data_IF_359906751422
#
_entry.id   IF_359906751422
#
_cell.length_a   1.000
_cell.length_b   1.000
_cell.length_c   1.000
_cell.angle_alpha   90.00
_cell.angle_beta   90.00
_cell.angle_gamma   90.00
#
_symmetry.space_group_name_H-M   'P 1'
#
loop_
_entity.id
_entity.type
_entity.pdbx_description
1 polymer ?
#
# COMPACT_ATOMS: atom_id res chain seq x y z
N UNK A 1 -15.18 8.39 0.55
CA UNK A 1 -15.07 7.57 -0.92
C UNK A 1 -14.28 6.78 -0.68
N UNK A 2 -15.02 5.25 -1.03
CA UNK A 2 -13.56 4.19 -0.82
C UNK A 2 -12.40 4.47 -2.12
N UNK A 3 -11.26 3.62 -2.30
CA UNK A 3 -10.70 3.89 -3.27
C UNK A 3 -10.85 3.01 -4.17
N UNK A 4 -11.09 3.38 -5.37
CA UNK A 4 -10.83 2.56 -6.79
C UNK A 4 -9.48 1.48 -6.84
N UNK A 5 -9.67 0.21 -7.65
CA UNK A 5 -8.77 -0.70 -7.60
C UNK A 5 -7.86 0.00 -8.49
N UNK A 6 -7.83 1.10 -9.33
CA UNK A 6 -6.79 1.69 -9.73
C UNK A 6 -5.88 2.54 -8.84
N UNK A 7 -6.74 3.14 -7.93
CA UNK A 7 -6.11 4.34 -7.09
C UNK A 7 -5.59 3.61 -5.81
N UNK A 8 -5.75 2.26 -5.53
CA UNK A 8 -4.91 1.15 -4.52
C UNK A 8 -3.67 0.97 -5.01
N UNK A 9 -3.32 0.79 -6.71
CA UNK A 9 -2.29 0.36 -7.26
C UNK A 9 -1.65 1.19 -7.30
N UNK A 10 -2.21 2.63 -7.87
CA UNK A 10 -1.29 4.21 -7.42
C UNK A 10 -0.59 4.16 -6.25
N UNK A 11 -1.29 4.16 -5.69
CA UNK A 11 -1.14 4.22 -3.72
C UNK A 11 -0.19 3.16 -3.54
N UNK A 12 0.28 1.78 -3.76
CA UNK A 12 1.51 0.51 -3.61
C UNK A 12 2.70 0.93 -4.18
N UNK A 13 1.89 1.67 -5.35
CA UNK A 13 3.56 2.17 -5.86
C UNK A 13 4.31 3.74 -5.45
N UNK A 14 3.07 4.19 -4.99
CA UNK A 14 3.73 5.72 -3.85
C UNK A 14 4.56 4.96 -2.81
N UNK A 15 3.63 4.05 -2.27
CA UNK A 15 4.47 3.52 -0.94
C UNK A 15 6.00 3.11 -0.78
N UNK A 16 6.19 2.06 -2.44
CA UNK A 16 6.63 1.41 -2.42
C UNK A 16 8.41 2.60 -2.74
N UNK A 17 7.91 3.64 -3.59
CA UNK A 17 8.78 4.38 -4.12
C UNK A 17 9.83 5.07 -2.83
N UNK A 18 8.59 5.48 -1.64
CA UNK A 18 8.95 6.36 -0.79
C UNK A 18 10.07 5.64 0.28
N UNK A 19 9.54 4.34 0.55
CA UNK A 19 10.34 3.14 1.39
C UNK A 19 11.77 2.71 0.57
N UNK A 20 11.56 2.86 -0.90
CA UNK A 20 12.85 2.66 -1.31
C UNK A 20 13.60 3.91 -1.09
N UNK A 21 13.08 5.23 -0.64
CA UNK A 21 13.74 6.73 -0.67
C UNK A 21 14.39 6.54 0.67
N UNK A 22 13.45 6.23 1.93
CA UNK A 22 14.01 6.14 2.76
C UNK A 22 15.26 5.17 3.33
N UNK A 23 15.11 3.97 2.99
CA UNK A 23 15.19 2.63 3.22
C UNK A 23 17.15 2.96 3.04
N UNK A 24 16.91 4.06 2.10
CA UNK A 24 18.48 4.43 1.44
C UNK A 24 19.31 5.78 2.20
N UNK A 25 18.54 6.27 3.23
CA UNK A 25 19.36 7.08 4.26
C UNK A 25 20.26 6.46 5.14
N UNK A 26 20.75 6.43 5.40
CA UNK A 26 21.77 6.35 6.47
C UNK A 26 22.18 7.06 7.75
N UNK A 27 22.09 6.57 8.55
CA UNK A 27 22.17 7.42 10.19
C UNK A 27 23.61 8.33 10.00
N UNK A 28 24.69 7.82 9.61
CA UNK A 28 25.19 9.24 9.36
C UNK A 28 25.38 10.36 7.78
N UNK A 29 23.87 10.47 7.57
CA UNK A 29 23.72 11.31 6.21
C UNK A 29 22.87 12.16 7.46
N UNK A 30 22.40 11.69 8.70
CA UNK A 30 21.55 12.45 9.38
C UNK A 30 21.95 13.73 10.23
N UNK A 31 21.68 14.46 10.26
CA UNK A 31 22.63 15.81 11.26
C UNK A 31 22.22 15.47 12.76
N UNK A 32 20.52 15.13 12.75
CA UNK A 32 20.30 15.13 14.33
C UNK A 32 20.13 13.39 14.87
N UNK A 33 20.46 13.04 16.15
CA UNK A 33 20.00 12.15 16.84
C UNK A 33 18.97 11.35 16.97
N UNK A 34 17.73 12.12 16.33
CA UNK A 34 16.68 11.64 16.56
C UNK A 34 15.67 11.24 14.71
N UNK A 35 16.70 12.10 13.84
CA UNK A 35 16.23 12.12 12.84
C UNK A 35 16.10 10.83 11.84
N UNK A 36 17.67 10.09 12.21
CA UNK A 36 17.51 8.54 11.79
C UNK A 36 16.86 7.60 12.73
N UNK A 37 16.07 8.24 13.39
CA UNK A 37 15.26 6.97 14.72
C UNK A 37 13.64 7.32 13.89
N UNK A 38 13.51 8.68 13.61
CA UNK A 38 11.74 8.79 13.41
C UNK A 38 12.04 7.97 11.39
N UNK A 39 13.03 8.17 10.88
CA UNK A 39 12.87 7.46 9.49
C UNK A 39 12.72 6.46 9.81
N UNK A 40 13.89 5.40 10.98
CA UNK A 40 13.13 3.95 10.79
C UNK A 40 11.38 4.09 11.30
N UNK A 41 10.85 4.26 12.30
CA UNK A 41 9.43 5.33 12.53
C UNK A 41 8.17 4.90 11.06
N UNK A 42 8.70 5.56 10.27
CA UNK A 42 8.15 6.16 9.21
C UNK A 42 7.95 5.01 8.57
N UNK A 43 9.46 4.36 7.92
CA UNK A 43 9.56 3.09 7.21
C UNK A 43 8.55 1.83 7.57
N UNK A 44 8.51 1.56 9.19
CA UNK A 44 7.62 0.72 9.48
C UNK A 44 6.03 1.19 9.50
N UNK A 45 5.87 2.35 9.39
CA UNK A 45 4.49 2.73 9.14
C UNK A 45 4.12 2.76 7.71
N UNK A 46 4.96 3.02 7.01
CA UNK A 46 5.04 2.67 5.41
C UNK A 46 4.62 1.13 4.98
N UNK A 47 5.56 0.40 5.83
CA UNK A 47 4.86 -1.07 6.21
C UNK A 47 4.07 -1.90 5.77
N UNK A 48 3.38 -1.01 7.22
CA UNK A 48 2.03 -1.59 7.67
C UNK A 48 0.79 -0.62 6.54
N UNK A 49 0.89 0.19 6.20
CA UNK A 49 0.06 0.64 5.14
C UNK A 49 0.31 -0.10 3.97
N UNK A 50 1.59 -0.47 3.49
CA UNK A 50 1.52 -1.25 2.53
C UNK A 50 0.82 -2.47 2.00
N UNK A 51 1.06 -3.39 3.55
CA UNK A 51 0.29 -4.52 3.76
C UNK A 51 -1.32 -4.04 3.99
N UNK A 52 -1.56 -3.61 4.44
CA UNK A 52 -3.29 -3.33 4.12
C UNK A 52 -4.01 -2.62 2.99
N UNK A 53 -3.06 -2.16 1.85
CA UNK A 53 -3.13 -1.80 0.45
C UNK A 53 -3.05 -2.83 -0.44
N UNK A 54 -2.42 -4.10 0.27
CA UNK A 54 -2.37 -5.09 -0.66
C UNK A 54 -3.20 -5.85 -0.54
N UNK A 55 -3.91 -6.30 0.92
CA UNK A 55 -5.10 -6.96 1.29
C UNK A 55 -6.28 -6.00 0.80
N UNK A 56 -6.48 -4.93 0.20
CA UNK A 56 -7.63 -4.50 -0.10
C UNK A 56 -7.38 -4.44 -1.76
N UNK A 57 -5.89 -4.91 -2.32
CA UNK A 57 -6.10 -5.02 -3.60
C UNK A 57 -6.58 -6.77 -3.79
N UNK A 58 -6.14 -7.68 -2.91
CA UNK A 58 -6.86 -8.83 -3.07
C UNK A 58 -7.72 -8.87 -2.87
N UNK A 59 -8.60 -8.24 -1.82
CA UNK A 59 -9.97 -8.57 -1.95
C UNK A 59 -11.08 -7.50 -3.02
N UNK A 60 -10.39 -6.98 -3.63
CA UNK A 60 -11.36 -6.26 -4.76
C UNK A 60 -10.66 -7.38 -5.77
N UNK A 61 -9.83 -7.93 -6.17
CA UNK A 61 -9.45 -9.47 -7.13
C UNK A 61 -10.16 -10.68 -7.16
N UNK A 62 -10.65 -10.61 -5.71
CA UNK A 62 -11.15 -12.11 -5.12
C UNK A 62 -12.73 -11.53 -5.37
N UNK A 63 -13.09 -10.28 -5.28
CA UNK A 63 -14.70 -9.77 -5.59
C UNK A 63 -14.99 -10.07 -7.22
N UNK A 64 -14.64 -11.24 -7.67
CA UNK A 64 -14.24 -11.24 -9.31
C UNK A 64 -16.17 -11.12 -9.62
N UNK A 65 -16.14 -11.01 -10.93
CA UNK A 65 -17.90 -10.82 -11.25
C UNK A 65 -18.67 -11.50 -11.30
N UNK A 66 -19.73 -11.40 -10.65
CA UNK A 66 -20.96 -12.05 -10.07
C UNK A 66 -21.63 -12.41 -11.30
N UNK A 67 -21.31 -14.22 -11.72
CA UNK A 67 -22.57 -14.54 -12.43
C UNK A 67 -23.79 -14.24 -12.15
N UNK A 68 -24.22 -13.53 -12.69
CA UNK A 68 -25.88 -13.61 -12.43
C UNK A 68 -26.43 -14.52 -13.51
N UNK A 69 -27.00 -15.58 -12.37
CA UNK A 69 -28.18 -16.67 -13.29
C UNK A 69 -29.24 -15.83 -14.00
N UNK A 70 -28.61 -16.28 -15.14
CA UNK A 70 -30.45 -15.51 -16.15
C UNK A 70 -31.11 -16.92 -15.78
N UNK A 71 -32.24 -16.37 -15.06
CA UNK A 71 -32.93 -17.49 -15.40
C UNK A 71 -33.97 -17.57 -16.66
N UNK A 72 -34.02 -18.30 -17.41
CA UNK A 72 -34.17 -19.09 -18.60
C UNK A 72 -36.13 -19.37 -18.18
N UNK A 73 -36.78 -18.48 -18.14
CA UNK A 73 -38.31 -18.70 -18.21
C UNK A 73 -38.72 -20.00 -18.97
N UNK A 74 -38.89 -21.36 -18.96
CA UNK A 74 -39.75 -21.87 -20.30
C UNK A 74 -41.67 -22.02 -19.60
#
# INVERSE_FOLDING_TARGET
MPFSYKDLTYIRAAIQAYEGTLTSVSEEECDDEDEFSEIQDDILYLNRLLALVNREIEESENSGPSLNTVYTDE
#
